data_IF_886284699113
#
_entry.id   IF_886284699113
#
_cell.length_a   1.000
_cell.length_b   1.000
_cell.length_c   1.000
_cell.angle_alpha   90.00
_cell.angle_beta   90.00
_cell.angle_gamma   90.00
#
_symmetry.space_group_name_H-M   'P 1'
#
loop_
_entity.id
_entity.type
_entity.pdbx_description
1 polymer ?
#
# COMPACT_ATOMS: atom_id res chain seq x y z
N UNK A 1 -25.56 -55.66 -26.89
CA UNK A 1 -24.45 -55.86 -27.26
C UNK A 1 -23.06 -54.87 -26.18
N UNK A 2 -22.58 -55.65 -25.65
CA UNK A 2 -21.37 -55.18 -24.46
C UNK A 2 -21.63 -54.76 -23.61
N UNK A 3 -21.70 -54.66 -22.04
CA UNK A 3 -21.16 -54.87 -20.94
C UNK A 3 -19.75 -54.85 -20.76
N UNK A 4 -19.13 -53.94 -20.12
CA UNK A 4 -17.69 -53.65 -19.78
C UNK A 4 -17.74 -53.63 -18.40
N UNK A 5 -17.51 -54.73 -17.69
CA UNK A 5 -17.29 -54.32 -16.00
C UNK A 5 -16.00 -54.11 -16.31
N UNK A 6 -14.87 -53.41 -15.16
CA UNK A 6 -13.61 -53.59 -15.06
C UNK A 6 -13.27 -53.22 -13.47
N UNK A 7 -13.33 -54.39 -12.71
CA UNK A 7 -12.95 -54.40 -11.32
C UNK A 7 -11.73 -54.29 -11.42
N UNK A 8 -10.94 -53.49 -10.86
CA UNK A 8 -9.39 -53.39 -10.20
C UNK A 8 -9.31 -53.58 -8.94
N UNK A 9 -8.92 -53.97 -8.51
CA UNK A 9 -8.62 -54.37 -6.64
C UNK A 9 -7.26 -54.11 -7.11
N UNK A 10 -6.70 -53.01 -5.50
CA UNK A 10 -5.40 -52.62 -5.32
C UNK A 10 -5.93 -53.06 -3.48
N UNK A 11 -5.39 -53.77 -3.07
CA UNK A 11 -5.41 -54.15 -1.55
C UNK A 11 -3.71 -53.62 -1.34
N UNK A 12 -3.46 -52.65 -0.55
CA UNK A 12 -2.16 -52.73 -0.10
C UNK A 12 -1.83 -51.20 0.87
N UNK A 13 -1.63 -52.17 1.91
CA UNK A 13 -0.62 -51.85 3.07
C UNK A 13 -0.77 -50.51 4.35
N UNK A 14 -1.03 -50.10 5.23
CA UNK A 14 -0.89 -49.23 5.96
C UNK A 14 0.63 -49.74 6.57
N UNK A 15 1.19 -48.32 7.29
CA UNK A 15 2.04 -48.49 7.81
C UNK A 15 2.04 -47.57 9.01
N UNK A 16 1.21 -47.58 9.77
CA UNK A 16 1.51 -47.37 11.20
C UNK A 16 3.14 -46.92 11.80
N UNK A 17 3.41 -45.56 12.08
CA UNK A 17 4.78 -45.47 12.60
C UNK A 17 4.59 -44.16 13.13
N UNK A 18 4.13 -43.97 15.06
CA UNK A 18 4.79 -43.02 15.52
C UNK A 18 4.79 -41.77 15.74
N UNK A 19 4.37 -41.03 16.87
CA UNK A 19 4.24 -39.89 17.32
C UNK A 19 5.60 -39.11 17.45
N UNK A 20 6.21 -38.45 17.15
CA UNK A 20 7.25 -37.35 18.21
C UNK A 20 6.31 -35.88 17.96
N UNK A 21 5.49 -35.86 18.80
CA UNK A 21 5.07 -34.31 19.62
C UNK A 21 6.06 -33.64 20.45
N UNK A 22 7.03 -32.78 19.52
CA UNK A 22 7.59 -31.63 20.50
C UNK A 22 6.70 -30.40 20.18
N UNK A 23 6.08 -30.24 21.29
CA UNK A 23 5.57 -29.03 21.88
C UNK A 23 6.62 -27.81 22.05
N UNK A 24 6.84 -26.99 21.47
CA UNK A 24 7.51 -25.91 22.04
C UNK A 24 6.91 -25.13 21.81
N UNK A 25 6.13 -25.11 23.38
CA UNK A 25 5.65 -23.93 24.50
C UNK A 25 6.38 -22.73 24.22
N UNK A 26 6.56 -21.78 23.50
CA UNK A 26 7.78 -20.52 23.91
C UNK A 26 5.61 -18.98 24.16
N UNK A 27 5.82 -19.35 25.53
CA UNK A 27 4.80 -17.88 26.31
C UNK A 27 5.80 -17.18 26.15
N UNK A 28 5.45 -16.33 25.04
CA UNK A 28 5.72 -14.79 25.00
C UNK A 28 4.52 -13.80 26.00
N UNK A 29 4.38 -13.67 27.14
CA UNK A 29 3.49 -13.04 28.41
C UNK A 29 3.29 -11.59 27.26
N UNK A 30 2.09 -11.36 26.82
CA UNK A 30 1.48 -9.88 26.32
C UNK A 30 1.55 -9.46 27.44
N UNK A 31 2.28 -8.32 27.30
CA UNK A 31 2.20 -6.59 28.25
C UNK A 31 1.22 -5.96 28.13
N UNK A 32 0.50 -6.01 29.62
CA UNK A 32 -0.83 -5.51 29.70
C UNK A 32 -0.98 -3.95 30.05
N UNK A 33 -0.23 -3.04 29.18
CA UNK A 33 0.28 -1.80 29.39
C UNK A 33 -0.16 -0.78 28.05
N UNK A 34 -1.00 -1.86 27.38
CA UNK A 34 -1.55 -0.91 25.76
C UNK A 34 -2.95 -0.74 25.72
N UNK A 35 -4.09 -0.94 27.37
CA UNK A 35 -4.90 -0.31 27.49
C UNK A 35 -5.02 0.88 28.10
N UNK A 36 -5.17 1.92 27.01
CA UNK A 36 -5.29 3.44 27.36
C UNK A 36 -5.90 3.64 26.29
N UNK A 37 -7.69 3.22 26.75
CA UNK A 37 -8.95 4.27 26.09
C UNK A 37 -8.55 5.78 26.69
N UNK A 38 -9.08 6.89 26.19
CA UNK A 38 -9.52 7.75 26.80
C UNK A 38 -10.99 8.16 25.58
N UNK A 39 -12.00 7.45 26.22
CA UNK A 39 -12.92 8.36 26.37
C UNK A 39 -13.35 9.56 25.42
N UNK A 40 -14.69 9.79 25.22
CA UNK A 40 -15.00 10.88 24.47
C UNK A 40 -15.07 11.85 25.10
N UNK A 41 -13.97 12.78 24.48
CA UNK A 41 -15.02 14.34 24.55
C UNK A 41 -15.38 14.95 23.39
N UNK A 42 -16.62 15.85 23.27
CA UNK A 42 -17.10 16.81 22.20
C UNK A 42 -16.65 17.76 21.53
N UNK A 43 -17.78 17.67 20.58
CA UNK A 43 -17.36 18.98 19.65
C UNK A 43 -17.08 20.17 20.07
N UNK A 44 -16.61 21.09 19.69
CA UNK A 44 -16.73 22.67 19.55
C UNK A 44 -15.84 23.10 18.61
N UNK A 45 -17.06 23.92 18.23
CA UNK A 45 -16.90 24.97 16.92
C UNK A 45 -16.54 26.06 17.03
N UNK A 46 -15.12 26.42 16.36
CA UNK A 46 -13.92 27.66 17.21
C UNK A 46 -13.64 28.04 15.42
N UNK A 47 -13.85 28.91 14.59
CA UNK A 47 -13.92 29.78 13.78
C UNK A 47 -12.53 30.74 14.03
N UNK A 48 -11.65 30.93 13.07
CA UNK A 48 -10.26 32.18 13.03
C UNK A 48 -9.48 32.02 13.60
N UNK A 49 -8.45 32.29 12.99
CA UNK A 49 -7.14 32.02 13.36
C UNK A 49 -5.80 32.47 12.25
N UNK A 50 -6.55 33.41 11.25
CA UNK A 50 -5.04 33.76 10.53
C UNK A 50 -3.70 33.76 11.70
N UNK A 51 -2.51 33.69 11.10
CA UNK A 51 -0.96 33.46 11.64
C UNK A 51 -0.25 33.49 10.15
N UNK A 52 0.78 34.91 10.13
CA UNK A 52 1.95 35.06 10.63
C UNK A 52 3.15 34.57 9.88
N UNK A 53 3.26 35.03 8.37
CA UNK A 53 4.19 35.03 7.48
C UNK A 53 5.03 35.89 6.71
N UNK A 54 5.15 36.80 8.33
CA UNK A 54 5.75 38.27 7.64
C UNK A 54 6.25 38.84 9.14
N UNK A 55 7.84 38.16 9.44
CA UNK A 55 8.65 38.67 10.65
C UNK A 55 9.82 37.83 10.32
N UNK A 56 10.65 38.05 9.34
CA UNK A 56 12.10 38.24 9.76
C UNK A 56 12.73 38.86 8.32
N UNK A 57 12.60 40.58 9.35
CA UNK A 57 13.58 41.00 8.68
C UNK A 57 14.10 41.55 9.49
N UNK A 58 15.80 42.41 9.81
CA UNK A 58 15.97 42.71 10.80
C UNK A 58 16.89 42.41 11.99
N UNK A 59 17.67 41.90 11.77
CA UNK A 59 19.04 41.98 12.56
C UNK A 59 20.79 41.97 12.23
N UNK A 60 20.82 43.08 11.59
CA UNK A 60 22.14 43.52 12.47
C UNK A 60 23.48 43.03 12.44
N UNK A 61 24.26 43.04 11.83
CA UNK A 61 25.86 43.60 12.27
C UNK A 61 26.28 44.82 11.48
N UNK A 62 26.60 45.94 12.40
CA UNK A 62 27.17 47.13 11.66
C UNK A 62 28.63 46.89 12.49
N UNK A 63 29.64 47.43 11.22
CA UNK A 63 31.35 48.18 11.39
C UNK A 63 32.25 46.51 12.00
N UNK A 64 32.92 45.94 11.22
CA UNK A 64 34.20 45.88 11.53
C UNK A 64 35.09 46.65 9.97
N UNK A 65 35.89 47.93 10.05
CA UNK A 65 36.92 48.20 9.35
C UNK A 65 38.24 47.38 9.71
N UNK A 66 39.06 47.32 8.65
CA UNK A 66 40.29 46.78 8.59
C UNK A 66 41.08 46.86 6.45
N UNK A 67 42.27 47.53 6.56
CA UNK A 67 42.42 48.41 5.95
C UNK A 67 43.49 47.62 4.37
N UNK A 68 43.58 48.28 3.29
CA UNK A 68 43.37 47.36 1.93
C UNK A 68 44.42 47.01 1.56
N UNK A 69 44.72 45.73 1.17
CA UNK A 69 45.35 44.71 0.58
C UNK A 69 45.17 44.75 -1.28
N UNK A 70 46.12 45.44 -1.64
CA UNK A 70 46.30 46.31 -2.98
C UNK A 70 46.51 44.69 -3.65
N UNK A 71 45.46 43.98 -4.14
CA UNK A 71 45.62 42.97 -4.97
C UNK A 71 45.67 43.38 -6.34
N UNK A 72 46.43 43.17 -7.38
CA UNK A 72 46.56 43.68 -8.85
C UNK A 72 45.15 43.03 -9.43
N UNK A 73 44.84 43.90 -10.07
CA UNK A 73 43.32 43.90 -11.49
C UNK A 73 44.14 43.27 -12.55
N UNK A 74 44.20 42.11 -12.62
CA UNK A 74 44.03 41.06 -13.65
C UNK A 74 42.58 41.41 -14.49
N UNK A 75 42.65 41.94 -15.32
CA UNK A 75 40.97 42.46 -16.00
C UNK A 75 40.55 41.55 -16.03
N UNK A 76 39.03 40.86 -15.34
CA UNK A 76 38.32 40.21 -15.65
C UNK A 76 37.30 40.77 -16.43
N UNK A 77 36.69 39.83 -17.42
CA UNK A 77 35.55 40.37 -18.22
C UNK A 77 34.64 39.99 -16.69
N UNK A 78 33.47 40.83 -16.95
CA UNK A 78 32.56 41.46 -16.09
C UNK A 78 31.75 39.90 -16.14
N UNK A 79 31.44 39.23 -15.05
CA UNK A 79 30.34 38.15 -15.08
C UNK A 79 29.22 38.45 -15.64
N UNK A 80 28.79 37.44 -16.80
CA UNK A 80 27.92 37.76 -17.34
C UNK A 80 26.51 37.87 -16.27
N UNK A 81 25.50 38.71 -15.83
CA UNK A 81 24.69 38.97 -15.05
C UNK A 81 23.30 38.41 -15.66
N UNK A 82 23.57 36.77 -15.21
CA UNK A 82 22.41 36.15 -15.72
C UNK A 82 21.44 37.02 -14.85
N UNK A 83 20.19 37.79 -15.95
CA UNK A 83 19.24 38.21 -14.98
C UNK A 83 18.73 37.04 -14.37
N UNK A 84 17.80 37.27 -12.94
CA UNK A 84 16.81 36.36 -12.17
C UNK A 84 15.60 35.91 -13.44
N UNK A 85 15.89 34.52 -13.16
CA UNK A 85 15.00 33.98 -14.27
C UNK A 85 13.84 33.99 -14.11
N UNK A 86 12.82 33.91 -15.22
CA UNK A 86 11.35 34.54 -14.87
C UNK A 86 10.87 33.30 -14.58
N UNK A 87 9.79 33.66 -13.84
CA UNK A 87 9.04 32.97 -13.05
C UNK A 87 8.44 31.64 -14.12
N UNK A 88 8.72 30.56 -13.41
CA UNK A 88 7.74 29.42 -14.13
C UNK A 88 6.43 28.85 -13.84
N UNK A 89 5.54 29.98 -14.82
CA UNK A 89 3.67 29.55 -14.42
C UNK A 89 3.66 28.89 -15.53
N UNK A 90 3.14 27.96 -14.59
CA UNK A 90 2.01 26.68 -15.50
C UNK A 90 0.89 27.02 -16.16
N UNK A 91 0.86 26.45 -17.48
CA UNK A 91 -0.32 27.12 -18.17
C UNK A 91 -1.82 27.03 -18.19
N UNK A 92 -2.05 26.25 -16.78
CA UNK A 92 -3.36 26.50 -16.46
C UNK A 92 -3.85 27.64 -15.68
N UNK A 93 -2.27 28.59 -15.36
CA UNK A 93 -2.72 29.88 -15.05
C UNK A 93 -2.63 30.94 -15.85
N UNK A 94 -2.31 30.98 -17.13
CA UNK A 94 -2.93 32.11 -18.13
C UNK A 94 -3.88 31.81 -18.35
N UNK A 95 -5.35 31.42 -17.98
CA UNK A 95 -6.34 31.55 -17.93
C UNK A 95 -6.99 31.36 -16.84
N UNK A 96 -7.02 32.48 -16.14
CA UNK A 96 -7.56 32.76 -14.76
C UNK A 96 -9.67 32.61 -15.13
N UNK A 97 -10.53 32.41 -14.76
CA UNK A 97 -11.52 32.62 -15.13
C UNK A 97 -12.29 31.78 -15.98
N UNK A 98 -11.51 30.51 -16.46
CA UNK A 98 -12.69 29.81 -17.31
C UNK A 98 -13.88 29.00 -16.13
N UNK A 99 -14.59 29.41 -17.22
CA UNK A 99 -15.74 28.72 -15.98
C UNK A 99 -15.56 26.99 -16.21
N UNK A 100 -16.02 26.52 -14.45
CA UNK A 100 -15.62 25.00 -14.32
C UNK A 100 -16.56 24.35 -15.17
N UNK A 101 -15.76 23.33 -15.94
CA UNK A 101 -16.87 22.02 -16.64
C UNK A 101 -17.65 21.18 -15.47
N UNK A 102 -18.85 21.61 -15.31
CA UNK A 102 -20.01 20.69 -14.49
C UNK A 102 -19.55 18.84 -14.62
N UNK A 103 -19.48 18.19 -13.61
CA UNK A 103 -19.44 17.04 -13.60
C UNK A 103 -20.53 15.92 -14.34
N UNK A 104 -19.93 14.94 -15.16
CA UNK A 104 -21.00 14.99 -16.26
C UNK A 104 -22.41 13.98 -15.07
N UNK A 105 -23.24 13.60 -15.28
CA UNK A 105 -24.23 12.39 -14.34
C UNK A 105 -23.24 11.54 -14.36
N UNK A 106 -23.59 10.82 -12.80
CA UNK A 106 -22.92 9.78 -12.61
C UNK A 106 -23.36 8.26 -13.51
N UNK A 107 -23.07 7.35 -13.42
CA UNK A 107 -23.18 6.04 -14.27
C UNK A 107 -24.69 5.03 -13.61
N UNK A 108 -25.63 5.00 -14.05
CA UNK A 108 -26.76 4.69 -13.19
C UNK A 108 -26.64 2.97 -13.09
N UNK A 109 -25.95 2.49 -13.94
CA UNK A 109 -25.46 1.09 -13.84
C UNK A 109 -24.32 0.70 -13.41
N UNK A 110 -24.34 -0.10 -12.83
CA UNK A 110 -22.95 -0.79 -12.32
C UNK A 110 -21.83 -0.70 -13.19
N UNK A 111 -20.59 -0.31 -12.49
CA UNK A 111 -19.46 -0.79 -13.73
C UNK A 111 -18.75 -2.10 -13.47
N UNK A 112 -19.57 -2.19 -14.99
CA UNK A 112 -18.68 -3.84 -14.61
C UNK A 112 -17.23 -3.65 -14.59
N UNK A 113 -16.24 -3.55 -13.46
CA UNK A 113 -14.79 -4.07 -12.97
C UNK A 113 -14.88 -5.72 -12.94
N UNK A 114 -13.84 -6.51 -14.01
CA UNK A 114 -13.55 -8.19 -13.99
C UNK A 114 -12.88 -8.06 -12.59
N UNK A 115 -12.83 -9.31 -11.97
CA UNK A 115 -12.65 -9.35 -10.51
C UNK A 115 -10.94 -9.70 -10.32
N UNK A 116 -10.06 -9.27 -11.49
CA UNK A 116 -9.30 -9.32 -11.74
C UNK A 116 -8.21 -8.05 -12.29
N UNK A 117 -8.48 -6.55 -12.09
CA UNK A 117 -7.83 -5.42 -12.62
C UNK A 117 -7.01 -4.81 -11.69
N UNK A 118 -7.08 -5.26 -10.69
CA UNK A 118 -6.08 -4.84 -9.66
C UNK A 118 -5.13 -6.01 -9.67
N UNK A 119 -5.18 -7.27 -10.14
CA UNK A 119 -4.12 -8.53 -10.35
C UNK A 119 -4.21 -8.98 -8.88
N UNK A 120 -5.19 -8.63 -8.06
CA UNK A 120 -5.63 -9.34 -7.38
C UNK A 120 -6.70 -10.31 -7.46
N UNK A 121 -7.10 -11.47 -6.89
CA UNK A 121 -8.12 -12.26 -6.98
C UNK A 121 -9.32 -12.09 -6.03
N UNK A 122 -10.36 -11.53 -6.34
CA UNK A 122 -11.48 -10.96 -5.25
C UNK A 122 -12.23 -12.26 -5.10
N UNK A 123 -12.18 -13.50 -5.28
CA UNK A 123 -13.11 -14.48 -5.19
C UNK A 123 -12.15 -15.58 -4.00
N UNK A 124 -11.41 -14.56 -3.17
CA UNK A 124 -10.39 -14.88 -2.00
C UNK A 124 -10.64 -13.59 -0.52
N UNK A 125 -10.66 -14.17 0.28
CA UNK A 125 -10.18 -13.03 1.01
C UNK A 125 -11.50 -11.89 1.17
N UNK A 126 -11.31 -10.82 2.03
CA UNK A 126 -12.15 -9.79 2.37
C UNK A 126 -12.06 -8.76 1.42
N UNK A 127 -12.54 -7.18 1.19
CA UNK A 127 -12.55 -6.40 0.48
C UNK A 127 -11.10 -5.75 0.16
N UNK A 128 -10.51 -5.86 1.75
CA UNK A 128 -9.60 -5.49 1.59
C UNK A 128 -8.29 -6.29 1.33
N UNK A 129 -8.72 -7.59 1.29
CA UNK A 129 -6.95 -8.59 1.62
C UNK A 129 -6.91 -8.74 -0.16
N UNK A 130 -5.71 -8.85 -1.13
CA UNK A 130 -5.44 -9.12 -2.43
C UNK A 130 -5.03 -10.59 -2.66
N UNK A 131 -5.59 -11.29 -2.09
CA UNK A 131 -4.88 -12.61 -3.29
C UNK A 131 -4.28 -12.25 -4.61
N UNK A 132 -2.75 -12.91 -4.64
CA UNK A 132 -2.44 -12.78 -6.21
C UNK A 132 -3.52 -13.70 -6.95
N UNK A 133 -3.41 -13.15 -8.39
CA UNK A 133 -4.45 -14.31 -9.55
C UNK A 133 -2.91 -14.95 -9.99
N UNK A 134 -1.84 -14.78 -10.10
CA UNK A 134 -0.85 -15.28 -10.38
C UNK A 134 0.47 -14.96 -9.64
N UNK A 135 0.41 -16.52 -9.10
CA UNK A 135 1.85 -16.40 -7.84
C UNK A 135 3.16 -16.09 -8.27
N UNK A 136 4.57 -15.58 -8.02
CA UNK A 136 6.07 -15.26 -8.38
C UNK A 136 5.67 -16.84 -9.12
N UNK A 137 6.86 -16.59 -10.13
CA UNK A 137 7.66 -18.06 -10.87
C UNK A 137 8.33 -18.73 -9.74
N UNK A 138 8.48 -20.18 -9.67
CA UNK A 138 8.87 -20.81 -9.07
C UNK A 138 8.32 -20.97 -7.95
N UNK A 139 6.60 -20.44 -7.43
CA UNK A 139 6.02 -21.24 -6.43
C UNK A 139 5.70 -22.21 -6.95
N UNK A 140 5.83 -23.52 -5.87
CA UNK A 140 5.05 -24.66 -6.38
C UNK A 140 3.97 -25.01 -5.62
N UNK A 141 4.40 -24.51 -4.38
CA UNK A 141 3.20 -24.74 -3.09
C UNK A 141 2.83 -23.57 -3.03
N UNK A 142 1.07 -23.02 -3.22
CA UNK A 142 0.88 -21.51 -3.30
C UNK A 142 0.58 -21.23 -1.56
N UNK A 143 -0.52 -22.87 -0.82
CA UNK A 143 -0.41 -22.36 0.23
C UNK A 143 0.42 -22.41 1.28
N UNK A 144 1.52 -22.75 1.01
CA UNK A 144 2.73 -22.59 1.62
C UNK A 144 3.14 -20.55 1.52
N UNK A 145 3.31 -20.62 0.04
CA UNK A 145 3.90 -19.38 -0.27
C UNK A 145 2.53 -18.31 0.81
N UNK A 146 1.41 -18.53 0.76
CA UNK A 146 0.10 -17.60 1.35
C UNK A 146 0.51 -17.44 3.01
N UNK A 147 0.82 -18.60 3.43
CA UNK A 147 0.84 -18.72 4.89
C UNK A 147 1.82 -17.61 5.18
N UNK A 148 3.19 -17.74 4.09
CA UNK A 148 4.50 -17.09 4.60
C UNK A 148 4.39 -15.99 4.44
N UNK A 149 3.18 -15.72 3.31
CA UNK A 149 3.05 -13.78 3.04
C UNK A 149 1.83 -13.06 4.39
N UNK A 150 2.06 -14.00 4.96
CA UNK A 150 0.33 -13.66 6.30
C UNK A 150 -0.99 -13.84 5.96
N UNK A 151 -1.30 -14.62 4.87
CA UNK A 151 -2.61 -15.09 4.27
C UNK A 151 -2.99 -16.18 5.06
N UNK A 152 -3.47 -16.40 6.42
CA UNK A 152 -4.20 -17.65 7.29
C UNK A 152 -5.47 -16.91 7.36
N UNK A 153 -6.44 -18.04 7.03
CA UNK A 153 -8.00 -18.10 7.18
C UNK A 153 -8.57 -17.01 6.13
N UNK A 154 -8.32 -17.61 5.22
CA UNK A 154 -8.67 -16.32 4.00
C UNK A 154 -9.78 -17.06 3.41
N UNK A 155 -10.88 -16.77 3.74
CA UNK A 155 -12.67 -16.82 3.12
C UNK A 155 -12.50 -17.29 1.93
N UNK A 156 -13.33 -17.97 1.28
CA UNK A 156 -13.72 -18.47 -0.22
C UNK A 156 -14.79 -17.68 -0.24
N UNK A 157 -14.86 -16.28 -0.85
CA UNK A 157 -15.81 -15.51 -1.05
C UNK A 157 -17.28 -16.14 -2.49
N UNK A 158 -16.28 -16.67 -3.04
CA UNK A 158 -17.01 -16.95 -4.61
C UNK A 158 -16.50 -18.26 -4.95
N UNK A 159 -16.39 -18.35 -6.52
CA UNK A 159 -16.04 -19.80 -6.76
C UNK A 159 -14.05 -20.01 -6.82
N UNK A 160 -13.78 -21.00 -5.97
CA UNK A 160 -12.20 -21.37 -6.07
C UNK A 160 -12.08 -21.49 -7.52
N UNK A 161 -11.07 -20.53 -7.99
CA UNK A 161 -10.91 -20.28 -9.09
C UNK A 161 -9.22 -21.13 -8.82
N UNK A 162 -8.63 -20.55 -8.16
CA UNK A 162 -7.53 -21.22 -8.16
C UNK A 162 -6.57 -22.66 -7.33
N UNK A 163 -7.89 -23.34 -6.96
CA UNK A 163 -7.54 -24.81 -6.33
C UNK A 163 -7.38 -24.37 -5.02
N UNK A 164 -7.64 -23.52 -4.19
CA UNK A 164 -6.73 -23.07 -2.89
C UNK A 164 -7.38 -23.85 -1.76
N UNK A 165 -8.84 -23.76 -2.18
CA UNK A 165 -10.03 -24.58 -1.06
C UNK A 165 -10.16 -25.95 -1.25
N UNK A 166 -9.18 -27.09 -1.31
CA UNK A 166 -9.77 -28.36 -2.41
C UNK A 166 -10.86 -29.09 -1.46
N UNK A 167 -10.66 -28.84 -0.18
CA UNK A 167 -11.82 -30.32 0.76
C UNK A 167 -13.17 -29.50 0.99
N UNK A 168 -13.07 -28.28 0.18
CA UNK A 168 -14.16 -27.01 0.13
C UNK A 168 -15.02 -26.57 1.12
N UNK A 169 -14.25 -26.24 2.06
CA UNK A 169 -14.14 -25.61 3.71
C UNK A 169 -14.70 -24.00 3.96
N UNK A 170 -14.58 -23.68 2.22
CA UNK A 170 -14.93 -22.18 2.05
C UNK A 170 -13.36 -21.62 2.96
N UNK A 171 -12.47 -21.77 3.73
CA UNK A 171 -11.26 -21.65 3.62
C UNK A 171 -10.53 -21.74 2.77
N UNK A 172 -9.25 -21.03 2.23
CA UNK A 172 -8.34 -21.06 1.67
C UNK A 172 -7.08 -22.08 2.10
N UNK A 173 -6.69 -22.91 1.78
CA UNK A 173 -5.36 -23.20 2.27
C UNK A 173 -5.79 -24.11 3.90
N UNK A 174 -6.80 -24.54 4.11
CA UNK A 174 -7.46 -25.19 5.54
C UNK A 174 -6.92 -26.63 5.61
#
# INVERSE_FOLDING_TARGET
>A
MSRMRYTWIGLGAAVLCAAATWTVVDQRTPDPRLLSTPAAAQASLGATGTSRADQAADRSVKDRAATPEKTTAAAAKPPKVHGTPAPFVQPFAGQPGRARIRPGKSPKAPVRVTPNVDGCDRNYGTKAQCVPVTFPKGVTDRCAWLKAHGFTGVPVAAKDRQNLDPDKNKIACG
#
